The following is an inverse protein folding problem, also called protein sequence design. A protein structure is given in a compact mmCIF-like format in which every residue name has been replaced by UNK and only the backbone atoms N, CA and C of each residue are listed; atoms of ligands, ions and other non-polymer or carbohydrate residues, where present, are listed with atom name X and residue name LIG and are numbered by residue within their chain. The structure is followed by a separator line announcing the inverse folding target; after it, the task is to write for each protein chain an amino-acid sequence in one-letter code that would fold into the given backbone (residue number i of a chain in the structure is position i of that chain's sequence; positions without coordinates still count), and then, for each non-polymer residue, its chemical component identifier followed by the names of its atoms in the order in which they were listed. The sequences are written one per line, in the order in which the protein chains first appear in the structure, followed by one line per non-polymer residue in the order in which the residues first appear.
data_IF_587822683317
#
_entry.id   IF_587822683317
#
_cell.length_a   1.000
_cell.length_b   1.000
_cell.length_c   1.000
_cell.angle_alpha   90.00
_cell.angle_beta   90.00
_cell.angle_gamma   90.00
#
_symmetry.space_group_name_H-M   'P 1'
#
loop_
_entity.id
_entity.type
_entity.pdbx_description
1 polymer ?
#
# COMPACT_ATOMS: atom_id res chain seq x y z
N UNK A 1 27.24 -19.13 -63.53
CA UNK A 1 28.19 -19.04 -62.85
C UNK A 1 27.26 -17.72 -61.68
N UNK A 2 26.09 -18.28 -61.33
CA UNK A 2 25.55 -16.92 -60.70
C UNK A 2 25.56 -17.21 -58.82
N UNK A 3 26.29 -16.12 -57.72
CA UNK A 3 26.26 -16.11 -56.80
C UNK A 3 24.80 -15.58 -56.13
N UNK A 4 24.13 -16.49 -55.56
CA UNK A 4 23.15 -15.66 -54.78
C UNK A 4 23.71 -14.86 -53.06
N UNK A 5 23.88 -14.10 -53.08
CA UNK A 5 24.00 -13.63 -51.77
C UNK A 5 22.74 -13.28 -50.62
N UNK A 6 22.77 -14.08 -50.10
CA UNK A 6 21.84 -14.10 -48.82
C UNK A 6 22.17 -13.42 -47.53
N UNK A 7 21.08 -12.15 -47.75
CA UNK A 7 21.59 -11.35 -46.77
C UNK A 7 20.55 -11.32 -45.75
N UNK A 8 20.98 -12.27 -44.70
CA UNK A 8 20.62 -12.35 -43.14
C UNK A 8 19.95 -10.74 -42.44
N UNK A 9 18.90 -10.94 -43.17
CA UNK A 9 18.33 -9.54 -42.10
C UNK A 9 17.95 -10.13 -40.62
N UNK A 10 18.98 -9.81 -39.59
CA UNK A 10 18.98 -9.70 -38.26
C UNK A 10 18.02 -8.80 -37.73
N UNK A 11 16.48 -9.20 -37.87
CA UNK A 11 15.55 -8.00 -36.67
C UNK A 11 16.10 -8.88 -35.25
N UNK A 12 16.83 -7.44 -35.21
CA UNK A 12 16.76 -7.29 -33.70
C UNK A 12 15.24 -6.77 -32.86
N UNK A 13 14.38 -7.72 -32.63
CA UNK A 13 13.50 -7.48 -31.88
C UNK A 13 14.04 -6.67 -30.66
N UNK A 14 13.94 -5.20 -30.77
CA UNK A 14 14.16 -4.73 -29.32
C UNK A 14 12.78 -4.61 -28.36
N UNK A 15 13.25 -5.74 -27.70
CA UNK A 15 12.19 -6.06 -26.52
C UNK A 15 12.44 -4.30 -25.73
N UNK A 16 11.97 -3.25 -25.65
CA UNK A 16 11.80 -2.30 -25.31
C UNK A 16 11.41 -2.66 -23.81
N UNK A 17 11.84 -3.08 -22.43
CA UNK A 17 11.19 -2.76 -21.77
C UNK A 17 9.82 -2.30 -21.67
N UNK A 18 8.96 -2.38 -21.66
CA UNK A 18 7.60 -1.85 -20.75
C UNK A 18 8.35 -1.45 -19.51
N UNK A 19 8.00 -0.09 -19.16
CA UNK A 19 8.21 -0.02 -18.07
C UNK A 19 6.97 -0.31 -17.47
N UNK A 20 6.84 -1.43 -17.10
CA UNK A 20 5.62 -1.92 -15.98
C UNK A 20 5.39 -0.75 -15.22
N UNK A 21 4.18 0.48 -14.97
CA UNK A 21 3.54 0.52 -13.93
C UNK A 21 3.56 -0.45 -13.41
N UNK A 22 3.08 0.10 -12.24
CA UNK A 22 3.03 -0.63 -10.63
C UNK A 22 1.27 -0.97 -10.76
N UNK A 23 1.01 -1.92 -12.07
CA UNK A 23 -0.37 -2.33 -12.37
C UNK A 23 -1.13 -2.80 -12.00
N UNK A 24 -0.52 -3.97 -11.80
CA UNK A 24 -2.04 -5.56 -11.35
C UNK A 24 -0.68 -6.04 -10.43
N UNK A 25 -1.83 -6.79 -9.43
CA UNK A 25 -0.98 -7.54 -8.41
C UNK A 25 -0.55 -8.81 -9.38
N UNK A 26 0.81 -9.86 -8.97
CA UNK A 26 1.00 -10.59 -9.51
C UNK A 26 0.62 -11.99 -9.24
N UNK A 27 -1.03 -12.30 -9.28
CA UNK A 27 -1.75 -13.58 -8.46
C UNK A 27 -1.17 -14.46 -9.88
N UNK A 28 -0.99 -15.58 -8.99
CA UNK A 28 -1.26 -17.06 -9.79
C UNK A 28 -1.96 -17.37 -10.90
N UNK A 29 -1.70 -17.69 -12.30
CA UNK A 29 -3.25 -18.24 -12.76
C UNK A 29 -4.57 -17.25 -13.07
N UNK A 30 -5.41 -17.59 -12.71
CA UNK A 30 -6.79 -17.18 -12.68
C UNK A 30 -7.61 -16.32 -11.09
N UNK A 31 -6.24 -16.50 -10.60
CA UNK A 31 -7.06 -15.97 -9.12
C UNK A 31 -7.17 -14.32 -9.08
N UNK A 32 -7.90 -13.81 -8.37
CA UNK A 32 -7.90 -12.40 -8.35
C UNK A 32 -8.71 -11.71 -7.28
N UNK A 33 -9.14 -12.69 -6.31
CA UNK A 33 -9.47 -12.38 -4.82
C UNK A 33 -8.72 -11.76 -3.91
N UNK A 34 -8.21 -10.51 -3.54
CA UNK A 34 -7.51 -10.21 -2.02
C UNK A 34 -8.00 -10.11 -1.19
N UNK A 35 -8.63 -10.82 0.27
CA UNK A 35 -8.98 -10.66 1.14
C UNK A 35 -7.80 -9.81 2.02
N UNK A 36 -8.49 -8.82 3.04
CA UNK A 36 -8.72 -8.38 4.38
C UNK A 36 -8.55 -8.67 5.45
N UNK A 37 -7.42 -9.72 5.73
CA UNK A 37 -7.68 -10.27 7.12
C UNK A 37 -7.20 -9.33 8.17
N UNK A 38 -8.37 -8.53 8.83
CA UNK A 38 -7.66 -7.18 9.71
C UNK A 38 -7.83 -7.68 11.02
N UNK A 39 -6.57 -7.11 11.76
CA UNK A 39 -6.00 -7.45 13.04
C UNK A 39 -5.70 -9.00 13.64
N UNK A 40 -5.61 -9.82 12.42
CA UNK A 40 -5.11 -11.49 12.11
C UNK A 40 -4.09 -11.63 13.26
N UNK A 41 -3.41 -12.58 13.75
CA UNK A 41 -2.04 -12.63 14.15
C UNK A 41 -1.49 -13.86 12.76
N UNK A 42 -0.14 -13.48 12.34
CA UNK A 42 0.63 -13.77 11.82
C UNK A 42 -0.06 -15.46 11.52
N UNK A 43 0.54 -16.14 12.65
CA UNK A 43 0.38 -17.94 12.75
C UNK A 43 -1.44 -18.48 11.83
N UNK A 44 -2.27 -17.27 12.36
CA UNK A 44 -3.74 -17.91 12.17
C UNK A 44 -3.83 -17.54 10.59
N UNK A 45 -3.37 -16.57 10.14
CA UNK A 45 -3.22 -16.21 8.31
C UNK A 45 -2.41 -17.23 7.73
N UNK A 46 -1.63 -17.31 8.40
CA UNK A 46 -0.68 -18.67 7.97
C UNK A 46 -1.57 -20.08 8.09
N UNK A 47 -2.66 -20.44 8.85
CA UNK A 47 -3.20 -21.30 8.73
C UNK A 47 -4.17 -21.34 7.56
N UNK A 48 -4.81 -20.19 8.27
CA UNK A 48 -5.74 -20.09 6.61
C UNK A 48 -5.64 -20.09 5.42
N UNK A 49 -3.92 -19.66 4.82
CA UNK A 49 -4.28 -20.00 3.55
C UNK A 49 -3.61 -21.12 3.17
N UNK A 50 -3.28 -22.10 4.09
CA UNK A 50 -3.30 -23.19 3.60
C UNK A 50 -4.58 -23.74 3.75
N UNK A 51 -5.69 -23.44 4.60
CA UNK A 51 -6.98 -24.47 4.77
C UNK A 51 -8.03 -23.69 4.12
N UNK A 52 -8.20 -22.90 3.55
CA UNK A 52 -9.12 -22.50 3.06
C UNK A 52 -8.44 -21.50 1.57
N UNK A 53 -7.54 -20.31 2.03
CA UNK A 53 -7.51 -19.05 0.86
C UNK A 53 -6.41 -20.08 -0.63
N UNK A 54 -5.84 -20.70 -0.26
CA UNK A 54 -5.19 -21.38 -0.96
C UNK A 54 -5.72 -22.28 -1.94
N UNK A 55 -7.06 -23.36 -1.34
CA UNK A 55 -7.60 -24.15 -1.96
C UNK A 55 -8.80 -23.64 -2.28
N UNK A 56 -9.34 -22.39 -2.27
CA UNK A 56 -10.69 -21.90 -2.80
C UNK A 56 -9.78 -20.32 -4.07
N UNK A 57 -8.95 -20.48 -3.80
CA UNK A 57 -8.04 -19.79 -4.92
C UNK A 57 -8.12 -18.72 -4.99
N UNK A 58 -7.62 -18.16 -4.24
CA UNK A 58 -7.53 -16.56 -3.79
C UNK A 58 -6.23 -16.06 -4.06
N UNK A 59 -6.00 -15.12 -4.84
CA UNK A 59 -4.65 -14.58 -4.98
C UNK A 59 -4.11 -13.87 -3.95
N UNK A 60 -4.24 -13.44 -2.86
CA UNK A 60 -3.58 -12.66 -1.70
C UNK A 60 -4.10 -12.27 -0.45
N UNK A 61 -3.44 -11.91 0.74
CA UNK A 61 -4.52 -11.46 2.06
C UNK A 61 -3.19 -10.05 1.88
N UNK A 62 -4.59 -8.70 2.30
CA UNK A 62 -4.00 -8.12 2.55
C UNK A 62 -3.65 -7.88 4.07
N UNK A 63 -2.33 -8.21 4.73
CA UNK A 63 -2.34 -8.10 6.45
C UNK A 63 -2.54 -6.57 6.89
N UNK A 64 -2.79 -6.09 8.53
CA UNK A 64 -2.69 -5.24 9.03
C UNK A 64 -1.15 -4.86 9.24
N UNK A 65 -1.05 -3.25 9.57
CA UNK A 65 0.75 -2.75 9.22
C UNK A 65 1.49 -3.99 10.52
N UNK A 66 2.76 -4.35 9.57
CA UNK A 66 3.54 -5.16 10.34
C UNK A 66 4.32 -4.17 11.00
N UNK A 67 4.59 -3.25 10.94
CA UNK A 67 5.64 -2.67 11.71
C UNK A 67 5.54 -2.24 13.18
N UNK A 68 6.27 -1.99 14.10
CA UNK A 68 6.17 -1.61 15.36
C UNK A 68 5.09 -0.01 15.56
N UNK A 69 4.49 -0.14 16.56
CA UNK A 69 3.52 0.78 16.66
C UNK A 69 3.29 0.83 17.99
N UNK A 70 2.99 2.33 18.78
CA UNK A 70 2.35 2.41 19.62
C UNK A 70 1.52 1.28 20.58
N UNK A 71 1.83 1.35 21.84
CA UNK A 71 1.38 0.47 22.95
C UNK A 71 -0.50 0.63 23.33
N UNK A 72 -1.01 -0.15 23.22
CA UNK A 72 -2.68 0.03 23.22
C UNK A 72 -3.37 -1.38 22.88
N UNK A 73 -4.65 -1.87 22.94
CA UNK A 73 -5.75 -2.93 22.73
C UNK A 73 -6.48 -2.36 21.43
N UNK A 74 -6.32 -0.76 20.82
CA UNK A 74 -7.06 -0.30 19.46
C UNK A 74 -6.36 -0.89 18.73
N UNK A 75 -8.00 -0.93 17.95
CA UNK A 75 -7.31 -1.39 16.37
C UNK A 75 -6.41 -0.40 15.72
N UNK A 76 -6.34 1.20 15.96
CA UNK A 76 -5.82 2.21 15.25
C UNK A 76 -4.50 2.38 16.16
N UNK A 77 -4.17 1.60 17.09
CA UNK A 77 -2.59 1.55 17.39
C UNK A 77 -1.23 1.59 16.06
N UNK A 78 -2.04 0.09 15.94
CA UNK A 78 -1.57 -0.12 14.79
C UNK A 78 -0.80 0.78 13.54
N UNK A 79 -1.39 1.92 13.26
CA UNK A 79 -1.63 3.45 12.42
C UNK A 79 -0.70 4.49 13.11
N UNK A 80 -0.11 4.26 13.93
CA UNK A 80 0.70 4.72 14.58
C UNK A 80 2.49 4.50 15.00
N UNK A 81 3.09 4.50 14.05
CA UNK A 81 4.59 3.76 13.71
C UNK A 81 5.44 4.20 14.99
N UNK A 82 6.18 4.15 15.74
CA UNK A 82 7.63 3.58 16.19
C UNK A 82 8.68 3.36 15.30
N UNK A 83 8.35 2.66 15.11
CA UNK A 83 9.47 1.91 13.81
C UNK A 83 9.31 1.26 12.82
N UNK A 84 10.12 0.92 11.99
CA UNK A 84 9.82 0.37 10.80
C UNK A 84 10.42 -1.63 11.17
N UNK A 85 10.59 -1.90 12.21
CA UNK A 85 10.67 -3.10 12.65
C UNK A 85 9.65 -3.94 12.71
N UNK A 86 9.37 -4.97 11.99
CA UNK A 86 8.60 -6.16 11.15
C UNK A 86 8.09 -6.79 13.34
N UNK A 87 7.94 -6.03 13.72
CA UNK A 87 7.21 -6.85 15.01
C UNK A 87 6.24 -5.94 15.78
N UNK A 88 4.53 -6.37 15.10
CA UNK A 88 3.83 -5.84 15.97
C UNK A 88 3.02 -6.75 16.77
N UNK A 89 1.56 -6.26 17.33
CA UNK A 89 0.67 -7.51 18.15
C UNK A 89 0.32 -8.42 17.22
N UNK A 90 0.48 -8.21 16.20
CA UNK A 90 0.03 -9.83 15.29
C UNK A 90 1.08 -11.09 15.29
N UNK A 91 2.32 -10.49 15.91
CA UNK A 91 3.30 -11.42 15.83
C UNK A 91 5.14 -10.56 15.82
N UNK A 92 5.64 -11.70 15.83
CA UNK A 92 7.03 -11.05 15.89
C UNK A 92 7.40 -11.04 14.17
N UNK A 93 8.67 -10.72 13.91
CA UNK A 93 9.63 -11.11 12.37
C UNK A 93 9.37 -12.11 11.89
N UNK A 94 9.37 -13.02 12.71
CA UNK A 94 10.44 -14.50 12.54
C UNK A 94 8.56 -15.25 12.40
N UNK A 95 7.65 -15.05 12.89
CA UNK A 95 6.35 -15.35 12.45
C UNK A 95 6.04 -15.01 11.59
N UNK A 96 6.28 -13.30 10.81
CA UNK A 96 5.57 -12.84 9.73
C UNK A 96 6.50 -13.13 8.31
N UNK A 97 7.79 -13.82 8.79
CA UNK A 97 8.14 -14.55 7.61
C UNK A 97 7.91 -15.72 7.17
N UNK A 98 7.82 -16.64 8.34
CA UNK A 98 7.24 -17.44 8.38
C UNK A 98 5.37 -18.14 7.66
N UNK A 99 4.61 -16.73 8.52
CA UNK A 99 3.32 -16.38 7.73
C UNK A 99 3.84 -16.57 5.79
N UNK A 100 4.39 -15.35 5.22
CA UNK A 100 4.64 -15.44 4.31
C UNK A 100 4.98 -16.53 3.40
N UNK A 101 5.58 -17.13 4.28
CA UNK A 101 6.61 -18.49 3.52
C UNK A 101 5.22 -19.89 3.07
N UNK A 102 4.74 -19.67 4.04
CA UNK A 102 3.98 -20.69 4.23
C UNK A 102 2.60 -20.09 3.30
N UNK A 103 1.95 -18.88 3.17
CA UNK A 103 1.30 -18.33 2.35
C UNK A 103 1.73 -18.75 0.91
N UNK A 104 2.53 -18.36 0.72
CA UNK A 104 3.02 -18.09 -1.16
C UNK A 104 2.95 -19.47 -1.23
N UNK A 105 3.56 -20.83 -0.29
CA UNK A 105 3.16 -22.52 -0.74
C UNK A 105 2.05 -22.69 -0.86
N UNK A 106 0.80 -22.02 -0.65
CA UNK A 106 -0.42 -22.09 -0.68
C UNK A 106 -0.95 -21.56 -1.60
N UNK A 107 -0.16 -20.84 -2.51
CA UNK A 107 -0.10 -19.71 -3.74
C UNK A 107 -1.25 -18.63 -3.33
N UNK A 108 -0.92 -18.42 -2.21
CA UNK A 108 -1.65 -16.83 -1.85
C UNK A 108 -0.62 -15.78 -0.85
N UNK A 109 -0.62 -15.05 -1.92
CA UNK A 109 0.12 -13.83 -2.08
C UNK A 109 -0.01 -12.56 -0.78
N UNK A 110 1.12 -12.06 -0.26
CA UNK A 110 1.02 -11.16 0.75
C UNK A 110 1.10 -9.76 0.46
N UNK A 111 0.12 -8.94 0.42
CA UNK A 111 0.02 -7.73 0.92
C UNK A 111 0.27 -6.59 2.11
N UNK A 112 1.28 -5.80 1.95
CA UNK A 112 1.04 -5.28 3.33
C UNK A 112 0.32 -3.92 3.64
N UNK A 113 -0.33 -3.34 4.62
CA UNK A 113 -0.41 -2.05 5.37
C UNK A 113 0.60 -1.51 5.30
N UNK A 114 0.77 -0.24 3.96
CA UNK A 114 1.74 0.17 4.92
C UNK A 114 1.94 1.84 5.18
N UNK A 115 2.28 1.95 6.40
CA UNK A 115 2.04 3.32 6.83
C UNK A 115 3.24 4.23 6.85
N UNK A 116 3.48 4.78 5.82
CA UNK A 116 4.52 5.42 5.70
C UNK A 116 4.12 7.12 5.46
N UNK A 117 2.98 7.27 5.87
CA UNK A 117 2.58 8.95 5.29
C UNK A 117 3.05 9.79 7.08
N UNK A 118 3.17 9.14 8.04
CA UNK A 118 3.36 9.75 9.52
C UNK A 118 4.01 8.86 10.37
N UNK A 119 4.28 9.42 11.42
CA UNK A 119 4.31 8.51 12.84
C UNK A 119 3.44 8.63 13.72
N UNK A 120 3.96 8.25 15.36
CA UNK A 120 2.64 8.24 16.21
C UNK A 120 2.35 9.71 16.28
N UNK A 121 0.83 9.88 17.58
CA UNK A 121 0.55 10.93 17.79
C UNK A 121 1.67 12.21 17.89
N UNK A 122 1.48 13.37 18.78
CA UNK A 122 2.35 14.29 18.98
C UNK A 122 2.26 14.32 20.69
N UNK A 123 1.06 13.69 21.05
CA UNK A 123 0.73 13.42 22.20
C UNK A 123 1.01 11.84 22.92
N UNK A 124 1.72 11.16 22.13
CA UNK A 124 2.42 9.69 22.35
C UNK A 124 4.12 9.89 23.08
N UNK A 125 4.46 9.07 23.63
CA UNK A 125 5.55 8.97 24.38
C UNK A 125 5.68 7.84 24.91
N UNK A 126 6.71 6.77 25.23
CA UNK A 126 7.21 5.67 25.45
C UNK A 126 7.94 4.53 24.88
N UNK A 127 7.15 3.51 24.91
CA UNK A 127 8.13 2.61 24.45
C UNK A 127 7.24 1.65 23.23
N UNK A 128 7.54 1.35 21.85
CA UNK A 128 6.36 0.81 20.88
C UNK A 128 6.69 -0.64 21.59
N UNK A 129 5.70 -1.29 20.28
CA UNK A 129 5.45 -3.16 20.51
C UNK A 129 6.64 -3.64 20.27
N UNK A 130 8.08 -3.26 20.04
CA UNK A 130 9.04 -3.89 19.50
C UNK A 130 10.41 -3.32 20.31
N UNK A 131 9.45 -3.04 21.62
CA UNK A 131 10.64 -2.40 22.86
C UNK A 131 11.45 -1.13 22.41
N UNK A 132 10.96 -0.32 21.31
CA UNK A 132 11.93 1.09 21.25
C UNK A 132 10.78 2.24 21.61
N UNK A 133 12.17 2.87 22.17
CA UNK A 133 12.02 4.12 22.72
C UNK A 133 11.65 5.19 22.11
N UNK A 134 10.47 6.13 22.43
CA UNK A 134 9.91 7.02 21.06
C UNK A 134 9.38 8.41 22.26
N UNK A 135 9.45 9.90 20.91
CA UNK A 135 8.37 10.42 21.94
C UNK A 135 8.25 11.43 20.61
N UNK A 136 6.58 11.53 20.89
CA UNK A 136 5.85 11.89 19.17
C UNK A 136 5.91 13.60 19.63
N UNK A 137 5.82 14.21 20.78
CA UNK A 137 5.53 15.55 20.47
C UNK A 137 7.38 16.21 20.74
N UNK A 138 8.53 15.06 21.24
CA UNK A 138 9.94 15.63 20.38
C UNK A 138 10.10 15.18 19.13
N UNK A 139 9.35 14.70 18.71
CA UNK A 139 9.45 13.96 16.84
C UNK A 139 10.71 12.97 17.12
N UNK A 140 10.89 12.63 17.96
CA UNK A 140 12.10 11.70 17.75
C UNK A 140 12.03 10.21 17.93
N UNK A 141 12.70 9.18 16.84
CA UNK A 141 11.81 7.94 16.77
C UNK A 141 13.32 7.64 16.14
N UNK A 142 14.02 7.13 17.60
CA UNK A 142 15.64 6.64 17.11
C UNK A 142 15.85 5.49 16.53
N UNK A 143 14.82 4.59 16.73
CA UNK A 143 14.83 3.36 15.57
C UNK A 143 14.97 2.89 14.38
N UNK A 144 14.00 4.42 13.85
CA UNK A 144 14.00 4.43 11.98
C UNK A 144 15.59 5.20 12.08
N UNK A 145 16.37 6.50 11.87
CA UNK A 145 16.21 7.10 13.11
C UNK A 145 15.50 8.67 12.25
N UNK A 146 14.22 8.64 12.69
CA UNK A 146 13.52 9.86 12.78
C UNK A 146 14.01 11.12 13.52
N UNK A 147 14.21 12.41 13.51
CA UNK A 147 14.22 13.42 13.84
C UNK A 147 13.68 15.09 13.75
N UNK A 148 13.21 15.94 14.71
CA UNK A 148 12.10 17.18 14.15
C UNK A 148 12.46 17.29 12.45
N UNK A 149 13.70 17.35 12.27
CA UNK A 149 14.14 17.66 10.94
C UNK A 149 13.29 16.67 9.25
N UNK A 150 12.74 15.68 10.19
CA UNK A 150 12.04 14.69 9.02
C UNK A 150 10.99 14.54 9.06
N UNK A 151 10.35 15.66 9.92
CA UNK A 151 8.67 16.35 9.60
C UNK A 151 8.28 17.15 8.67
N UNK A 152 7.13 17.33 8.43
CA UNK A 152 6.76 18.80 7.76
C UNK A 152 6.60 19.95 8.99
N UNK A 153 6.76 20.73 8.84
CA UNK A 153 6.91 22.01 9.45
C UNK A 153 6.19 23.18 8.64
N UNK A 154 5.32 24.03 9.35
CA UNK A 154 5.61 23.96 10.84
C UNK A 154 4.89 23.28 11.00
N UNK A 155 4.24 22.81 12.32
CA UNK A 155 3.23 21.79 12.75
C UNK A 155 2.14 22.68 12.36
N UNK A 156 1.35 21.81 11.72
CA UNK A 156 -0.47 22.52 12.24
C UNK A 156 -1.34 21.24 11.60
N UNK A 157 -2.34 21.17 12.19
CA UNK A 157 -3.28 19.96 12.25
C UNK A 157 -4.11 20.57 10.72
N UNK A 158 -4.80 19.62 9.95
CA UNK A 158 -6.08 19.87 8.98
C UNK A 158 -7.01 20.61 9.66
N UNK A 159 -7.19 21.66 8.60
CA UNK A 159 -8.71 22.35 9.34
C UNK A 159 -9.78 22.21 8.43
N UNK A 160 -8.99 22.28 6.85
CA UNK A 160 -9.34 22.58 5.91
C UNK A 160 -9.26 21.22 4.71
N UNK A 161 -10.48 20.49 4.69
CA UNK A 161 -10.45 19.04 3.69
C UNK A 161 -10.38 19.79 2.31
N UNK A 162 -10.83 20.77 1.78
CA UNK A 162 -11.07 21.62 0.75
C UNK A 162 -9.56 22.33 0.35
N UNK A 163 -8.80 22.32 0.93
CA UNK A 163 -7.09 22.68 0.33
C UNK A 163 -6.23 22.02 0.25
N UNK A 164 -5.84 21.01 -0.72
CA UNK A 164 -4.92 19.81 -1.05
C UNK A 164 -3.78 20.58 -0.78
N UNK A 165 -2.81 21.28 -0.21
CA UNK A 165 -1.73 21.58 0.39
C UNK A 165 -1.92 21.37 1.74
N UNK A 166 -2.82 21.87 2.68
CA UNK A 166 -3.07 21.92 3.91
C UNK A 166 -3.21 20.10 4.03
N UNK A 167 -4.05 19.54 3.85
CA UNK A 167 -4.32 18.27 3.19
C UNK A 167 -3.54 17.38 3.70
N UNK A 168 -2.17 17.84 2.61
CA UNK A 168 -0.77 16.91 2.22
C UNK A 168 0.55 17.10 2.80
N UNK A 169 0.06 18.50 3.89
CA UNK A 169 1.77 19.05 4.53
C UNK A 169 1.45 19.67 5.94
N UNK A 170 -0.12 18.93 6.78
CA UNK A 170 -0.43 19.61 7.73
C UNK A 170 -0.86 17.94 8.28
N UNK A 171 -0.79 17.98 9.61
CA UNK A 171 -0.52 16.76 10.60
C UNK A 171 -2.42 15.87 10.28
N UNK A 172 -2.21 14.83 9.81
CA UNK A 172 -3.70 14.09 10.18
C UNK A 172 -4.10 14.00 11.82
N UNK A 173 -4.74 14.31 12.03
CA UNK A 173 -4.95 14.16 13.49
C UNK A 173 -3.90 14.08 14.20
N UNK A 174 -3.51 14.97 14.56
CA UNK A 174 -2.05 15.39 15.49
C UNK A 174 -1.06 14.52 15.17
N UNK A 175 -0.95 12.79 14.03
CA UNK A 175 -0.35 12.51 13.62
C UNK A 175 1.08 12.95 13.32
N UNK A 176 2.72 12.77 13.83
CA UNK A 176 3.54 13.39 13.05
C UNK A 176 3.89 12.97 11.70
N UNK A 177 3.80 14.20 10.78
CA UNK A 177 3.70 13.84 9.58
C UNK A 177 4.71 14.50 8.68
N UNK A 178 5.16 12.86 8.00
CA UNK A 178 6.63 12.68 7.05
C UNK A 178 6.95 13.81 6.32
N UNK A 179 8.08 14.50 5.84
CA UNK A 179 8.87 15.14 4.98
C UNK A 179 9.06 14.34 3.82
N UNK A 180 7.81 13.67 2.93
CA UNK A 180 7.89 12.28 2.12
C UNK A 180 8.56 13.18 1.21
N UNK A 181 9.29 14.36 0.44
CA UNK A 181 9.54 14.97 -0.44
C UNK A 181 11.24 15.05 0.12
N UNK A 182 11.99 14.48 1.42
CA UNK A 182 13.03 14.20 1.73
C UNK A 182 13.59 13.15 1.37
N UNK A 183 14.47 13.35 0.28
CA UNK A 183 15.54 12.29 0.04
C UNK A 183 15.82 11.16 1.30
N UNK A 184 16.10 11.54 2.46
CA UNK A 184 16.24 10.67 3.22
C UNK A 184 15.30 10.33 3.91
N UNK A 185 13.91 10.51 4.15
CA UNK A 185 12.46 10.28 5.01
C UNK A 185 12.48 9.35 3.57
N UNK A 186 12.58 9.28 2.41
CA UNK A 186 12.00 8.24 1.11
C UNK A 186 13.04 6.98 1.55
N UNK A 187 14.27 6.92 1.95
CA UNK A 187 15.12 5.86 1.54
C UNK A 187 14.95 5.51 3.15
N UNK A 188 14.82 6.07 4.18
CA UNK A 188 13.95 5.62 5.30
C UNK A 188 12.71 4.36 5.27
N UNK A 189 12.12 4.82 4.33
CA UNK A 189 10.82 4.13 4.00
C UNK A 189 10.95 3.13 2.89
N UNK A 190 12.09 3.19 1.81
CA UNK A 190 11.92 2.45 0.66
C UNK A 190 12.92 1.56 1.36
N UNK A 191 13.62 1.47 2.74
CA UNK A 191 14.62 0.26 3.13
C UNK A 191 13.32 -0.55 4.30
N UNK A 192 12.58 0.17 4.34
CA UNK A 192 11.09 -0.83 5.09
C UNK A 192 10.41 -1.54 4.24
N UNK A 193 9.96 -0.79 2.83
CA UNK A 193 9.31 -1.56 2.04
C UNK A 193 10.06 -2.97 1.05
N UNK A 194 11.42 -2.50 1.31
CA UNK A 194 12.44 -3.42 0.21
C UNK A 194 12.41 -4.70 1.43
N UNK A 195 12.91 -4.51 2.42
CA UNK A 195 12.95 -5.65 3.70
C UNK A 195 11.10 -6.55 3.89
N UNK A 196 10.13 -5.97 3.51
CA UNK A 196 9.22 -6.51 2.93
C UNK A 196 9.12 -7.71 1.82
N UNK A 197 9.86 -6.74 1.18
CA UNK A 197 9.60 -7.56 -0.85
C UNK A 197 10.87 -8.90 -0.35
N UNK A 198 11.96 -8.76 -0.02
CA UNK A 198 13.16 -9.27 0.67
C UNK A 198 12.46 -10.86 1.51
N UNK A 199 11.54 -10.57 2.28
CA UNK A 199 10.87 -11.38 3.26
C UNK A 199 9.72 -12.14 1.81
N UNK A 200 9.29 -11.76 0.47
CA UNK A 200 8.60 -12.29 -0.33
C UNK A 200 6.92 -11.41 -0.23
N UNK A 201 6.99 -10.29 0.43
CA UNK A 201 5.95 -9.95 -0.12
C UNK A 201 5.38 -9.30 -1.18
N UNK A 202 4.45 -9.59 -2.09
CA UNK A 202 4.26 -8.94 -3.11
C UNK A 202 3.62 -7.38 -3.86
N UNK A 203 3.49 -6.63 -2.87
CA UNK A 203 2.68 -5.86 -2.89
C UNK A 203 2.44 -4.89 -1.38
N UNK A 204 1.79 -4.05 -1.39
CA UNK A 204 1.70 -2.66 -0.84
C UNK A 204 0.19 -2.03 -0.75
N UNK A 205 -0.42 -1.91 0.12
CA UNK A 205 -1.50 -0.65 0.57
C UNK A 205 -0.79 0.27 1.22
N UNK A 206 -0.46 1.73 0.38
CA UNK A 206 -0.04 2.85 1.11
C UNK A 206 -1.20 3.42 2.11
N UNK A 207 -1.00 3.39 3.53
CA UNK A 207 -2.32 4.14 3.94
C UNK A 207 -2.21 5.29 3.60
N UNK A 208 -3.12 6.41 3.78
CA UNK A 208 -3.35 7.76 4.52
C UNK A 208 -2.65 8.44 2.84
N UNK A 209 -2.66 7.60 1.75
CA UNK A 209 -2.15 8.36 0.14
C UNK A 209 -2.57 9.70 0.27
N UNK A 210 -3.57 9.73 0.21
CA UNK A 210 -4.52 11.11 0.07
C UNK A 210 -3.86 12.49 0.77
N UNK A 211 -2.82 12.12 1.79
CA UNK A 211 -2.24 12.89 2.80
C UNK A 211 -0.91 12.90 2.13
N UNK A 212 -0.33 12.44 1.08
CA UNK A 212 1.25 12.70 0.46
C UNK A 212 0.96 13.07 -0.70
N UNK A 213 2.06 13.76 -1.44
CA UNK A 213 1.94 13.89 -2.74
C UNK A 213 2.85 12.53 -3.28
N UNK A 214 2.04 13.09 -5.05
CA UNK A 214 2.00 11.26 -5.82
C UNK A 214 3.66 11.74 -5.83
N UNK A 215 4.59 12.57 -5.67
CA UNK A 215 5.71 12.36 -6.66
C UNK A 215 6.28 12.32 -5.23
N UNK A 216 5.95 12.26 -4.01
CA UNK A 216 7.11 11.84 -2.80
C UNK A 216 6.75 10.37 -2.43
N UNK A 217 5.33 9.39 -3.01
CA UNK A 217 5.32 8.14 -3.39
C UNK A 217 5.98 7.89 -4.29
N UNK A 218 5.89 8.59 -5.47
CA UNK A 218 6.90 8.22 -6.15
C UNK A 218 8.46 8.25 -6.08
N UNK A 219 8.99 8.88 -5.56
CA UNK A 219 10.28 8.91 -5.11
C UNK A 219 11.08 7.94 -4.31
N UNK A 220 10.02 7.19 -3.24
CA UNK A 220 10.05 6.58 -2.26
C UNK A 220 9.66 5.05 -2.93
N UNK A 221 8.79 4.65 -4.01
CA UNK A 221 8.86 3.17 -4.47
C UNK A 221 9.68 3.04 -5.75
N UNK A 222 10.03 3.92 -6.78
CA UNK A 222 11.19 4.19 -6.99
C UNK A 222 12.33 3.34 -6.77
N UNK A 223 12.46 3.63 -5.62
CA UNK A 223 13.75 2.92 -4.84
C UNK A 223 13.77 1.59 -4.50
N UNK A 224 12.98 1.03 -4.14
CA UNK A 224 11.91 -0.22 -3.81
C UNK A 224 12.73 -1.23 -5.00
N UNK A 225 13.55 -2.52 -4.95
CA UNK A 225 13.25 -3.14 -6.20
C UNK A 225 12.57 -4.03 -6.76
N UNK A 226 12.88 -4.73 -7.60
CA UNK A 226 12.10 -6.13 -8.21
C UNK A 226 11.54 -6.96 -7.03
N UNK A 227 10.54 -7.37 -7.24
CA UNK A 227 10.52 -8.87 -6.72
C UNK A 227 11.15 -10.02 -7.22
N UNK A 228 11.35 -11.03 -6.17
CA UNK A 228 12.70 -12.06 -6.63
C UNK A 228 11.83 -12.90 -7.79
N UNK A 229 10.69 -12.89 -7.92
CA UNK A 229 9.75 -13.53 -9.48
C UNK A 229 10.20 -12.42 -10.10
N UNK A 230 10.80 -11.60 -10.45
CA UNK A 230 10.44 -10.46 -11.22
C UNK A 230 9.07 -9.39 -11.51
N UNK A 231 9.35 -8.56 -12.24
CA UNK A 231 8.41 -6.98 -12.17
C UNK A 231 8.45 -6.12 -10.50
N UNK A 232 8.25 -5.23 -10.91
CA UNK A 232 7.67 -4.83 -9.52
C UNK A 232 6.82 -4.90 -8.72
N UNK A 233 6.93 -4.42 -7.08
CA UNK A 233 5.73 -4.82 -6.52
C UNK A 233 4.93 -3.65 -6.50
N UNK A 234 3.16 -4.64 -6.22
CA UNK A 234 2.18 -3.92 -6.61
C UNK A 234 2.10 -2.67 -5.36
N UNK A 235 1.50 -1.75 -6.03
CA UNK A 235 1.01 -0.74 -5.21
C UNK A 235 -0.59 0.06 -5.58
N UNK A 236 -1.51 -0.02 -4.06
CA UNK A 236 -2.80 0.37 -4.14
C UNK A 236 -2.28 1.23 -2.97
N UNK A 237 -3.57 2.67 -3.41
CA UNK A 237 -2.93 3.82 -3.03
C UNK A 237 -4.65 4.38 -1.53
N UNK A 238 -4.07 4.37 -0.41
CA UNK A 238 -5.98 4.74 0.08
C UNK A 238 -5.62 6.15 -0.17
N UNK A 239 -6.81 6.54 -1.27
CA UNK A 239 -7.29 7.64 -1.85
C UNK A 239 -8.64 7.70 -1.57
N UNK A 240 -9.00 8.48 -0.28
CA UNK A 240 -10.78 8.42 -0.58
C UNK A 240 -11.18 9.72 -0.81
N UNK A 241 -11.59 9.26 -1.57
CA UNK A 241 -12.35 10.20 -3.15
C UNK A 241 -14.21 9.61 -3.15
N UNK A 242 -14.74 10.14 -3.07
CA UNK A 242 -15.98 10.11 -2.89
C UNK A 242 -17.09 11.02 -3.70
N UNK A 243 -16.30 11.49 -4.55
CA UNK A 243 -16.29 12.55 -5.71
C UNK A 243 -16.65 14.22 -5.51
N UNK A 244 -16.21 14.77 -5.96
CA UNK A 244 -16.51 16.60 -6.10
C UNK A 244 -15.08 16.67 -5.13
N UNK A 245 -14.39 16.01 -4.67
CA UNK A 245 -13.13 16.59 -3.44
C UNK A 245 -11.92 17.30 -4.63
N UNK A 246 -11.37 18.13 -3.62
CA UNK A 246 -9.98 18.75 -4.66
C UNK A 246 -9.05 17.50 -4.68
N UNK A 247 -8.56 16.81 -4.40
CA UNK A 247 -7.98 15.62 -4.36
C UNK A 247 -8.54 14.22 -5.03
N UNK A 248 -7.90 14.02 -6.31
CA UNK A 248 -8.99 12.56 -6.35
C UNK A 248 -7.75 11.89 -6.60
N UNK A 249 -8.98 10.52 -7.00
CA UNK A 249 -7.72 9.23 -7.30
C UNK A 249 -6.95 9.78 -8.25
N UNK A 250 -7.36 10.40 -9.63
CA UNK A 250 -6.85 10.35 -10.78
C UNK A 250 -5.04 10.57 -10.50
N UNK A 251 -4.88 11.33 -9.60
CA UNK A 251 -3.47 12.54 -9.63
C UNK A 251 -2.54 10.88 -8.89
N UNK A 252 -2.98 10.42 -8.72
CA UNK A 252 -2.33 8.98 -8.27
C UNK A 252 -2.03 7.61 -9.21
N UNK A 253 -2.76 7.59 -10.59
CA UNK A 253 -2.81 6.80 -11.33
C UNK A 253 -1.34 6.85 -12.21
N UNK A 254 -0.45 7.98 -11.98
CA UNK A 254 0.84 7.41 -12.30
C UNK A 254 1.65 6.60 -11.59
N UNK A 255 1.40 6.00 -10.19
CA UNK A 255 2.39 5.51 -8.99
C UNK A 255 1.64 4.76 -8.40
N UNK A 256 0.38 3.72 -9.04
CA UNK A 256 -0.04 3.29 -8.84
C UNK A 256 -1.72 3.00 -9.03
N UNK A 257 -2.03 1.77 -8.54
CA UNK A 257 -3.63 1.63 -8.11
C UNK A 257 -3.97 2.23 -7.57
N UNK A 258 -5.51 3.03 -7.29
CA UNK A 258 -6.29 3.44 -5.88
C UNK A 258 -7.29 2.44 -5.43
N UNK A 259 -7.74 2.73 -4.03
CA UNK A 259 -8.75 2.25 -3.44
C UNK A 259 -9.98 3.08 -3.76
N UNK A 260 -11.04 2.07 -4.05
CA UNK A 260 -12.55 2.99 -4.85
C UNK A 260 -13.24 2.93 -3.54
N UNK A 261 -13.77 4.37 -3.14
CA UNK A 261 -14.70 4.62 -2.14
C UNK A 261 -15.77 4.01 -2.62
N UNK A 262 -16.34 4.99 -3.69
CA UNK A 262 -17.46 5.39 -4.41
C UNK A 262 -18.20 4.01 -4.33
N UNK A 263 -18.18 3.29 -4.33
CA UNK A 263 -18.46 1.71 -4.67
C UNK A 263 -19.30 1.24 -3.64
N UNK A 264 -18.63 1.36 -2.42
CA UNK A 264 -19.10 1.00 -0.91
C UNK A 264 -20.47 1.83 -1.08
N UNK A 265 -20.47 3.35 -1.24
CA UNK A 265 -21.43 4.52 -1.47
C UNK A 265 -22.43 4.15 -1.91
N UNK A 266 -22.21 4.15 -3.64
CA UNK A 266 -23.15 3.40 -4.42
C UNK A 266 -23.68 2.00 -4.17
N UNK A 267 -23.56 0.79 -3.61
CA UNK A 267 -23.94 -0.16 -3.29
C UNK A 267 -24.76 0.11 -2.14
N UNK A 268 -24.12 0.74 -1.12
CA UNK A 268 -25.25 1.11 0.45
C UNK A 268 -26.30 1.69 -0.23
N UNK A 269 -26.25 2.68 -0.97
CA UNK A 269 -27.22 3.46 -1.48
C UNK A 269 -28.72 2.56 -1.87
N UNK A 270 -28.08 1.69 -3.44
CA UNK A 270 -29.02 1.14 -3.88
C UNK A 270 -29.96 -0.37 -2.96
N UNK A 271 -29.07 -1.05 -2.23
CA UNK A 271 -29.64 -1.73 -0.68
C UNK A 271 -30.37 -0.68 0.03
N UNK A 272 -30.20 0.52 0.24
CA UNK A 272 -31.45 1.23 0.96
C UNK A 272 -32.74 1.43 0.51
N UNK A 273 -32.48 1.89 -1.11
CA UNK A 273 -33.19 2.07 -1.89
C UNK A 273 -33.97 0.84 -2.25
N UNK A 274 -33.81 -0.49 -2.41
CA UNK A 274 -34.17 -1.58 -2.62
C UNK A 274 -34.16 -1.99 -4.26
N UNK A 275 -33.36 -0.97 -4.77
CA UNK A 275 -33.05 -1.15 -6.03
C UNK A 275 -31.76 -1.87 -6.53
N UNK A 276 -32.33 -3.10 -6.12
CA UNK A 276 -31.45 -4.17 -6.61
C UNK A 276 -30.89 -4.74 -8.35
N UNK A 277 -31.53 -4.05 -8.90
CA UNK A 277 -31.66 -4.12 -10.35
C UNK A 277 -30.72 -3.32 -10.88
N UNK A 278 -30.50 -2.24 -9.86
CA UNK A 278 -28.97 -1.16 -10.23
C UNK A 278 -28.04 -1.88 -10.06
N UNK A 279 -27.94 -3.26 -9.30
CA UNK A 279 -26.45 -3.47 -9.01
C UNK A 279 -25.45 -3.62 -10.17
N UNK A 280 -26.35 -4.10 -11.11
CA UNK A 280 -25.32 -4.59 -12.64
C UNK A 280 -25.08 -3.94 -13.09
N UNK A 281 -25.35 -2.35 -12.68
CA UNK A 281 -25.04 -1.34 -13.14
C UNK A 281 -23.35 -0.70 -12.80
N UNK A 282 -23.22 -1.31 -11.36
CA UNK A 282 -22.40 -0.43 -10.42
C UNK A 282 -20.91 -0.25 -11.11
N UNK A 283 -20.81 -1.41 -11.92
CA UNK A 283 -19.50 -1.48 -12.05
C UNK A 283 -19.09 -0.69 -13.65
N UNK A 284 -20.22 -0.45 -14.38
CA UNK A 284 -20.65 0.90 -15.65
C UNK A 284 -20.24 2.34 -15.17
N UNK A 285 -20.50 2.83 -14.34
CA UNK A 285 -20.19 4.01 -13.77
C UNK A 285 -19.77 4.98 -14.14
N UNK A 286 -18.00 4.52 -14.68
CA UNK A 286 -17.32 5.32 -15.20
C UNK A 286 -16.52 6.37 -14.11
N UNK A 287 -16.37 5.49 -12.82
CA UNK A 287 -16.17 6.51 -11.87
C UNK A 287 -14.21 7.02 -11.64
N UNK A 288 -13.23 6.20 -12.57
CA UNK A 288 -12.11 6.39 -12.78
C UNK A 288 -11.45 5.67 -12.04
N UNK A 289 -12.13 4.43 -11.48
CA UNK A 289 -10.96 3.13 -11.12
C UNK A 289 -10.44 2.60 -11.83
N UNK A 290 -10.14 2.48 -13.21
CA UNK A 290 -9.69 1.97 -13.96
C UNK A 290 -8.41 3.70 -14.08
N UNK A 291 -7.40 3.02 -14.75
CA UNK A 291 -6.46 3.52 -14.95
C UNK A 291 -7.00 3.18 -16.56
N UNK A 292 -7.31 5.08 -17.19
CA UNK A 292 -7.80 5.10 -18.51
C UNK A 292 -6.89 4.16 -19.70
N UNK A 293 -5.55 3.97 -19.32
CA UNK A 293 -5.10 3.14 -20.34
C UNK A 293 -4.86 1.66 -20.31
N UNK A 294 -5.62 0.72 -19.51
CA UNK A 294 -5.96 -0.71 -19.09
C UNK A 294 -7.54 -0.66 -19.17
N UNK A 295 -8.06 -0.31 -19.58
CA UNK A 295 -9.56 -0.17 -19.86
C UNK A 295 -10.44 -1.28 -20.06
N UNK A 296 -10.22 -2.85 -18.93
CA UNK A 296 -10.88 -4.13 -19.05
C UNK A 296 -10.96 -4.68 -17.96
N UNK A 297 -9.90 -4.46 -16.96
CA UNK A 297 -10.83 -5.43 -15.70
C UNK A 297 -10.46 -3.97 -14.51
N UNK A 298 -11.25 -3.57 -13.78
CA UNK A 298 -11.30 -3.11 -12.84
C UNK A 298 -11.12 -4.01 -11.57
N UNK A 299 -10.27 -4.05 -11.00
CA UNK A 299 -9.75 -5.04 -9.43
C UNK A 299 -10.44 -3.79 -8.62
N UNK A 300 -11.26 -4.45 -8.09
CA UNK A 300 -11.70 -3.51 -6.82
C UNK A 300 -11.81 -3.50 -5.24
N UNK A 301 -10.72 -2.91 -4.84
CA UNK A 301 -10.19 -3.22 -3.24
C UNK A 301 -10.93 -2.30 -2.62
N UNK A 302 -12.49 -3.38 -2.05
CA UNK A 302 -12.99 -2.49 -1.24
C UNK A 302 -12.75 -2.85 0.73
N UNK A 303 -12.48 -1.43 0.24
CA UNK A 303 -12.30 -1.55 2.27
C UNK A 303 -13.74 -1.22 2.91
#
# INVERSE_FOLDING_TARGET
MFFASEVLCLLCLLVCPLSGGYTDPPCQGDRQVIVHLFEWPWPDIAAECETVLGPRGYCGVQVSPPMEHIQGEQWWVRYQPVSYKLESRSGSREQFREMVERCKAAGVNIFVDAVINHMSGLDSEGTGSAGSSFSGGGQSYPAVPFSSQDFNQPICNIENYGNPTEVRNCYLVGLNDLAGGKSYVQEKISEYLQDCVDLGVVGFRVDAAKHMWPNDIKGTIDRVGDLPSGGRPFFVHEVIDQGGEPITVQEYFGVGRTTEFRYGLKVGQLVREKNYAGLGGVYDQGWGMADPQHGKYQEHWVC
#
